data_IF_038471293043
#
_entry.id   IF_038471293043
#
_cell.length_a   1.000
_cell.length_b   1.000
_cell.length_c   1.000
_cell.angle_alpha   90.00
_cell.angle_beta   90.00
_cell.angle_gamma   90.00
#
_symmetry.space_group_name_H-M   'P 1'
#
loop_
_entity.id
_entity.type
_entity.pdbx_description
1 polymer ?
#
# COMPACT_ATOMS: atom_id res chain seq x y z
N UNK A 1 6.94 -34.82 6.64
CA UNK A 1 7.53 -34.60 8.26
C UNK A 1 6.98 -32.73 8.18
N UNK A 2 6.15 -32.64 8.74
CA UNK A 2 5.16 -31.92 8.80
C UNK A 2 6.27 -30.04 8.91
N UNK A 3 5.48 -29.19 7.80
CA UNK A 3 6.54 -28.00 7.90
C UNK A 3 5.22 -27.61 8.90
N UNK A 4 5.72 -27.12 9.99
CA UNK A 4 4.81 -26.32 10.94
C UNK A 4 5.11 -24.68 10.10
N UNK A 5 3.67 -24.18 9.20
CA UNK A 5 3.83 -22.85 8.84
C UNK A 5 3.61 -22.31 10.05
N UNK A 6 3.97 -20.86 10.85
CA UNK A 6 3.63 -20.36 11.14
C UNK A 6 2.36 -19.89 11.06
N UNK A 7 1.04 -20.31 11.15
CA UNK A 7 0.28 -19.51 10.84
C UNK A 7 -0.04 -18.04 11.70
N UNK A 8 0.59 -17.30 10.66
CA UNK A 8 0.19 -15.86 11.42
C UNK A 8 -1.30 -15.59 11.85
N UNK A 9 -1.55 -15.32 13.08
CA UNK A 9 -2.62 -15.25 14.12
C UNK A 9 -3.45 -13.69 13.25
N UNK A 10 -2.95 -13.20 12.47
CA UNK A 10 -3.62 -11.82 11.70
C UNK A 10 -3.98 -11.55 10.24
N UNK A 11 -3.83 -13.60 9.22
CA UNK A 11 -4.59 -13.58 8.49
C UNK A 11 -5.91 -12.74 8.25
N UNK A 12 -5.68 -11.58 7.70
CA UNK A 12 -6.72 -10.58 7.18
C UNK A 12 -7.19 -10.97 5.68
N UNK A 13 -8.71 -10.82 5.41
CA UNK A 13 -9.23 -10.73 4.07
C UNK A 13 -9.79 -9.11 3.48
N UNK A 14 -10.30 -8.90 2.98
CA UNK A 14 -11.58 -7.80 2.53
C UNK A 14 -12.71 -8.44 1.85
N UNK A 15 -13.62 -8.38 2.40
CA UNK A 15 -14.70 -8.70 2.05
C UNK A 15 -15.98 -7.70 1.44
N UNK A 16 -15.76 -8.38 0.66
CA UNK A 16 -16.90 -7.25 -1.16
C UNK A 16 -18.07 -7.91 -0.72
N UNK A 17 -19.54 -7.27 -0.34
CA UNK A 17 -20.78 -7.45 -1.35
C UNK A 17 -20.93 -7.11 -2.49
N UNK A 18 -21.57 -7.98 -2.97
CA UNK A 18 -21.74 -7.81 -4.65
C UNK A 18 -23.62 -8.31 -4.79
N UNK A 19 -24.52 -7.30 -4.79
CA UNK A 19 -25.80 -7.13 -4.87
C UNK A 19 -26.39 -7.56 -3.32
N UNK A 20 -27.33 -8.21 -3.42
CA UNK A 20 -27.80 -9.08 -1.38
C UNK A 20 -27.60 -10.47 -1.09
N UNK A 21 -27.20 -11.01 -2.04
CA UNK A 21 -27.02 -12.23 -2.67
C UNK A 21 -25.69 -13.14 -2.30
N UNK A 22 -24.58 -12.21 -2.66
CA UNK A 22 -23.24 -12.78 -3.05
C UNK A 22 -22.16 -11.77 -2.37
N UNK A 23 -21.00 -12.46 -1.72
CA UNK A 23 -19.93 -12.05 -1.20
C UNK A 23 -18.89 -12.52 -2.07
N UNK A 24 -17.42 -12.06 -1.73
CA UNK A 24 -16.19 -12.09 -2.51
C UNK A 24 -15.04 -12.10 -0.99
N UNK A 25 -14.50 -12.78 -0.49
CA UNK A 25 -13.61 -12.44 0.28
C UNK A 25 -12.57 -12.78 -0.61
N UNK A 26 -11.02 -11.68 -0.16
CA UNK A 26 -9.95 -11.56 -1.15
C UNK A 26 -9.01 -11.74 -0.07
N UNK A 27 -8.42 -12.71 -0.11
CA UNK A 27 -6.92 -12.67 0.46
C UNK A 27 -6.12 -11.04 0.62
N UNK A 28 -5.66 -10.80 1.79
CA UNK A 28 -4.37 -9.65 1.37
C UNK A 28 -3.03 -10.43 1.14
N UNK A 29 -3.09 -11.87 1.55
CA UNK A 29 -1.65 -12.36 1.63
C UNK A 29 -1.44 -13.12 0.73
N UNK A 30 -2.08 -13.87 0.13
CA UNK A 30 -2.13 -14.47 -0.90
C UNK A 30 -2.99 -14.14 -2.18
N UNK A 31 -2.63 -14.33 -3.64
CA UNK A 31 -3.45 -14.34 -4.83
C UNK A 31 -4.43 -15.43 -4.68
N UNK A 32 -5.38 -15.34 -3.93
CA UNK A 32 -6.76 -16.17 -3.72
C UNK A 32 -7.92 -15.24 -4.10
N UNK A 33 -9.10 -15.37 -4.20
CA UNK A 33 -10.07 -15.19 -3.33
C UNK A 33 -11.50 -15.94 -3.44
N UNK A 34 -12.15 -16.09 -2.16
CA UNK A 34 -13.77 -17.03 -2.17
C UNK A 34 -14.59 -16.34 -2.66
N UNK A 35 -15.94 -16.90 -3.61
CA UNK A 35 -16.65 -16.46 -3.77
C UNK A 35 -17.74 -17.29 -3.10
N UNK A 36 -19.16 -16.39 -2.59
CA UNK A 36 -20.44 -17.10 -2.09
C UNK A 36 -21.40 -16.37 -2.04
N UNK A 37 -22.05 -17.52 -2.38
CA UNK A 37 -23.36 -17.12 -3.34
C UNK A 37 -24.55 -17.92 -2.23
N UNK A 38 -26.11 -17.04 -2.18
CA UNK A 38 -26.68 -17.98 -1.49
C UNK A 38 -27.27 -19.06 -2.28
N UNK A 39 -27.08 -20.09 -1.60
CA UNK A 39 -28.05 -21.47 -2.47
C UNK A 39 -26.98 -22.27 -2.99
N UNK A 40 -25.33 -21.56 -3.40
CA UNK A 40 -24.28 -22.07 -4.44
C UNK A 40 -23.33 -23.00 -3.45
N UNK A 41 -22.33 -23.50 -3.72
CA UNK A 41 -21.30 -23.86 -2.86
C UNK A 41 -20.05 -22.90 -3.41
N UNK A 42 -19.39 -22.40 -2.45
CA UNK A 42 -18.11 -21.45 -2.58
C UNK A 42 -17.32 -22.20 -3.35
N UNK A 43 -16.95 -20.77 -4.49
CA UNK A 43 -15.94 -20.52 -5.41
C UNK A 43 -14.68 -20.71 -5.16
N UNK A 44 -13.60 -21.24 -5.20
CA UNK A 44 -12.26 -20.49 -5.09
C UNK A 44 -11.61 -20.01 -6.38
N UNK A 45 -11.09 -18.59 -6.60
CA UNK A 45 -10.51 -18.34 -7.47
C UNK A 45 -9.22 -17.97 -6.89
N UNK A 46 -8.15 -17.99 -8.27
CA UNK A 46 -7.10 -17.66 -7.74
C UNK A 46 -5.93 -17.20 -9.13
N UNK A 47 -5.17 -16.71 -8.50
CA UNK A 47 -3.90 -15.81 -9.89
C UNK A 47 -2.52 -16.08 -9.48
N UNK A 48 -1.84 -17.35 -9.08
CA UNK A 48 -0.39 -17.45 -8.30
C UNK A 48 0.32 -16.80 -9.32
N UNK A 49 0.24 -17.22 -10.49
CA UNK A 49 0.97 -16.47 -11.13
C UNK A 49 0.91 -15.31 -11.99
N UNK A 50 0.68 -14.42 -11.09
CA UNK A 50 0.14 -12.62 -11.91
C UNK A 50 1.64 -12.40 -11.38
N UNK A 51 2.07 -11.57 -12.61
CA UNK A 51 3.62 -11.11 -12.25
C UNK A 51 3.41 -9.37 -12.22
N UNK A 52 3.72 -9.17 -10.65
CA UNK A 52 3.72 -7.85 -10.04
C UNK A 52 5.19 -7.57 -10.49
N UNK A 53 6.03 -7.99 -10.32
CA UNK A 53 7.22 -7.82 -10.39
C UNK A 53 8.02 -8.85 -9.10
N UNK A 54 9.23 -8.19 -9.45
CA UNK A 54 10.29 -8.88 -8.34
C UNK A 54 10.44 -8.28 -6.89
N UNK A 55 9.92 -6.92 -6.30
CA UNK A 55 9.82 -6.19 -5.41
C UNK A 55 8.41 -6.39 -4.83
N UNK A 56 8.10 -6.78 -3.47
CA UNK A 56 6.84 -6.70 -2.66
C UNK A 56 6.07 -5.46 -3.04
N UNK A 57 4.61 -5.70 -2.97
CA UNK A 57 3.42 -4.94 -3.63
C UNK A 57 2.71 -4.63 -2.87
N UNK A 58 1.86 -3.51 -2.18
CA UNK A 58 0.95 -3.50 -1.23
C UNK A 58 -0.47 -3.96 -2.32
N UNK A 59 -1.58 -4.40 -1.16
CA UNK A 59 -2.70 -5.04 -1.62
C UNK A 59 -3.89 -4.12 -1.35
N UNK A 60 -4.40 -3.39 -2.47
CA UNK A 60 -5.58 -2.69 -1.96
C UNK A 60 -6.74 -3.22 -2.86
N UNK A 61 -7.94 -3.17 -2.34
CA UNK A 61 -9.34 -3.60 -2.34
C UNK A 61 -10.43 -3.02 -3.10
N UNK A 62 -10.99 -2.73 -4.37
CA UNK A 62 -11.94 -1.58 -4.43
C UNK A 62 -13.48 -2.58 -4.91
N UNK A 63 -14.11 -2.24 -4.08
CA UNK A 63 -15.41 -2.99 -4.44
C UNK A 63 -16.38 -2.35 -5.89
N UNK A 64 -16.90 -3.49 -6.64
CA UNK A 64 -17.66 -2.75 -7.70
C UNK A 64 -18.87 -3.42 -7.74
N UNK A 65 -19.56 -2.79 -8.69
CA UNK A 65 -21.05 -3.75 -8.58
C UNK A 65 -21.29 -4.88 -8.87
N UNK A 66 -20.10 -5.53 -9.65
CA UNK A 66 -19.96 -6.76 -10.70
C UNK A 66 -18.69 -7.72 -9.90
N UNK A 67 -18.35 -7.18 -8.67
CA UNK A 67 -17.24 -8.14 -8.21
C UNK A 67 -16.31 -7.03 -7.59
N UNK A 68 -14.70 -7.62 -6.93
CA UNK A 68 -13.62 -7.11 -6.86
C UNK A 68 -12.79 -6.56 -7.90
N UNK A 69 -12.59 -5.72 -7.50
CA UNK A 69 -11.12 -4.93 -8.51
C UNK A 69 -10.02 -5.20 -6.75
N UNK A 70 -8.63 -6.29 -7.34
CA UNK A 70 -7.68 -6.21 -6.32
C UNK A 70 -6.69 -5.53 -7.39
N UNK A 71 -5.98 -4.58 -6.34
CA UNK A 71 -4.74 -3.68 -7.10
C UNK A 71 -3.62 -3.90 -6.14
N UNK A 72 -2.25 -4.50 -6.99
CA UNK A 72 -0.74 -4.81 -6.80
C UNK A 72 -0.12 -3.22 -7.01
N UNK A 73 0.52 -2.66 -6.14
CA UNK A 73 1.11 -1.34 -6.29
C UNK A 73 2.05 -0.91 -4.94
N UNK A 74 3.03 -0.58 -5.37
CA UNK A 74 4.11 0.21 -4.43
C UNK A 74 3.07 0.70 -3.57
N UNK A 75 3.78 0.69 -1.96
CA UNK A 75 3.34 1.21 -0.92
C UNK A 75 3.54 2.99 -1.56
N UNK A 76 2.48 3.46 -0.80
CA UNK A 76 2.29 5.31 -0.69
C UNK A 76 4.34 5.61 0.33
N UNK A 77 4.41 4.83 0.79
CA UNK A 77 6.13 5.05 2.44
C UNK A 77 7.04 4.88 0.88
N UNK A 78 7.15 4.12 -0.34
CA UNK A 78 8.01 4.33 -1.45
C UNK A 78 8.36 5.95 -2.39
N UNK A 79 7.54 6.31 -1.69
CA UNK A 79 7.77 8.08 -2.47
C UNK A 79 8.99 8.56 -3.11
N UNK A 80 10.06 8.04 -1.70
CA UNK A 80 11.03 9.40 -1.84
C UNK A 80 12.23 8.87 -2.35
N UNK A 81 12.21 7.61 -2.85
CA UNK A 81 13.14 6.56 -3.54
C UNK A 81 12.87 6.89 -5.58
N UNK A 82 13.82 8.17 -5.96
CA UNK A 82 13.84 8.79 -6.73
C UNK A 82 13.95 7.65 -8.02
N UNK A 83 14.79 6.30 -7.50
CA UNK A 83 15.02 5.21 -8.48
C UNK A 83 13.24 4.11 -8.67
N UNK A 84 13.06 4.50 -8.17
CA UNK A 84 11.39 3.41 -8.27
C UNK A 84 10.34 3.81 -8.53
N UNK A 85 9.84 4.86 -8.76
CA UNK A 85 8.69 5.83 -9.05
C UNK A 85 7.93 5.35 -10.31
N UNK A 86 8.15 4.15 -10.62
CA UNK A 86 7.46 4.07 -11.41
C UNK A 86 6.93 2.54 -11.97
N UNK A 87 6.96 1.62 -11.25
CA UNK A 87 6.43 0.72 -10.92
C UNK A 87 5.35 0.39 -11.72
N UNK A 88 4.89 -0.48 -12.78
CA UNK A 88 3.36 -1.05 -13.23
C UNK A 88 2.37 -1.17 -12.11
N UNK A 89 1.18 -0.67 -12.38
CA UNK A 89 0.12 -0.83 -11.42
C UNK A 89 -0.09 -2.49 -12.18
N UNK A 90 -0.52 -3.71 -11.37
CA UNK A 90 -1.12 -4.96 -12.24
C UNK A 90 -2.37 -4.89 -10.94
N UNK A 91 -3.52 -5.88 -11.59
CA UNK A 91 -4.62 -5.84 -11.15
C UNK A 91 -5.65 -6.99 -11.61
N UNK A 92 -6.01 -7.24 -10.86
CA UNK A 92 -7.31 -8.48 -11.35
C UNK A 92 -8.43 -7.70 -10.79
N UNK A 93 -9.46 -7.91 -12.15
CA UNK A 93 -11.25 -8.25 -11.56
C UNK A 93 -11.65 -9.05 -10.92
N UNK A 94 -11.68 -9.63 -9.69
CA UNK A 94 -12.75 -10.63 -9.59
C UNK A 94 -14.31 -10.77 -9.89
N UNK A 95 -15.19 -11.29 -10.89
CA UNK A 95 -16.36 -11.02 -10.54
C UNK A 95 -17.30 -12.05 -10.00
N UNK A 96 -18.07 -12.02 -9.65
CA UNK A 96 -19.24 -12.52 -9.04
C UNK A 96 -19.36 -14.09 -9.64
N UNK A 97 -19.38 -13.87 -11.04
CA UNK A 97 -20.00 -15.24 -11.67
C UNK A 97 -18.25 -16.14 -11.29
N UNK A 98 -17.20 -15.97 -11.24
CA UNK A 98 -15.74 -16.96 -10.99
C UNK A 98 -14.85 -16.14 -12.03
N UNK A 99 -15.09 -15.23 -13.32
CA UNK A 99 -14.27 -15.17 -13.98
C UNK A 99 -13.22 -14.00 -13.27
N UNK A 100 -11.82 -14.57 -13.21
CA UNK A 100 -10.81 -13.26 -13.38
C UNK A 100 -10.06 -12.74 -14.31
N UNK A 101 -10.00 -11.80 -14.65
CA UNK A 101 -9.86 -10.74 -15.30
C UNK A 101 -8.20 -9.62 -14.68
N UNK A 102 -6.90 -10.08 -15.84
CA UNK A 102 -5.79 -9.20 -15.50
C UNK A 102 -6.04 -8.04 -16.36
N UNK A 103 -5.62 -6.54 -15.28
CA UNK A 103 -5.20 -5.38 -15.93
C UNK A 103 -3.81 -4.63 -15.94
N UNK A 104 -3.17 -3.92 -16.60
CA UNK A 104 -1.96 -3.80 -16.40
C UNK A 104 -2.11 -2.26 -16.70
N UNK A 105 -1.23 -1.14 -16.00
CA UNK A 105 -0.88 0.24 -16.45
C UNK A 105 0.64 0.69 -16.20
N UNK A 106 1.29 1.68 -16.72
CA UNK A 106 2.09 1.89 -16.53
C UNK A 106 2.35 2.41 -14.82
N UNK A 107 3.45 2.49 -14.53
CA UNK A 107 3.63 2.93 -13.09
C UNK A 107 3.66 4.11 -13.13
N UNK A 108 3.50 5.54 -14.04
CA UNK A 108 3.25 6.58 -13.89
C UNK A 108 1.69 6.76 -13.54
N UNK A 109 1.18 5.55 -12.82
CA UNK A 109 -0.48 5.73 -12.61
C UNK A 109 -0.82 5.16 -11.39
N UNK A 110 -2.05 5.81 -10.74
CA UNK A 110 -2.27 5.19 -9.13
C UNK A 110 -3.91 5.43 -9.22
N UNK A 111 -4.11 3.95 -8.69
CA UNK A 111 -5.40 3.57 -9.06
C UNK A 111 -6.39 4.16 -7.75
N UNK A 112 -7.65 5.45 -8.45
CA UNK A 112 -8.37 6.33 -7.27
C UNK A 112 -9.28 5.30 -7.21
N UNK A 113 -10.28 4.33 -7.53
CA UNK A 113 -11.36 3.24 -6.98
C UNK A 113 -11.70 3.19 -7.86
N UNK A 114 -12.95 1.63 -7.79
CA UNK A 114 -13.28 1.57 -8.85
C UNK A 114 -15.12 1.64 -8.77
N UNK A 115 -15.45 1.40 -10.05
CA UNK A 115 -17.05 1.10 -10.44
C UNK A 115 -17.51 0.60 -11.50
N UNK A 116 -18.79 0.94 -11.38
CA UNK A 116 -19.65 -0.49 -12.90
C UNK A 116 -18.93 0.38 -14.12
N UNK A 117 -18.17 1.40 -14.22
CA UNK A 117 -16.99 1.80 -15.32
C UNK A 117 -16.24 1.31 -15.24
N UNK A 118 -15.57 -0.18 -14.56
CA UNK A 118 -14.06 -0.47 -14.51
C UNK A 118 -12.55 0.21 -13.27
N UNK A 119 -11.99 0.22 -13.44
CA UNK A 119 -10.75 0.26 -12.33
C UNK A 119 -10.67 2.06 -13.04
N UNK A 120 -10.33 3.01 -11.91
CA UNK A 120 -9.81 3.77 -12.54
C UNK A 120 -8.49 4.48 -12.17
N UNK A 121 -7.77 4.86 -12.71
CA UNK A 121 -6.18 5.17 -12.42
C UNK A 121 -6.26 6.46 -13.15
N UNK A 122 -4.91 7.51 -12.41
CA UNK A 122 -4.77 9.09 -12.17
C UNK A 122 -3.48 8.86 -13.09
N UNK A 123 -3.01 9.50 -12.95
CA UNK A 123 -1.49 10.27 -12.66
C UNK A 123 -0.93 10.07 -11.43
N UNK A 124 0.25 9.19 -11.09
CA UNK A 124 0.59 9.22 -9.88
C UNK A 124 1.43 10.54 -9.24
N UNK A 125 1.89 11.88 -9.91
CA UNK A 125 1.98 13.10 -9.42
C UNK A 125 1.11 13.80 -9.30
N UNK A 126 1.36 15.25 -8.20
CA UNK A 126 0.32 15.76 -8.18
C UNK A 126 1.16 17.16 -8.74
N UNK A 127 0.30 18.36 -9.22
CA UNK A 127 0.83 19.69 -9.22
C UNK A 127 1.46 20.06 -8.38
N UNK A 128 2.55 21.06 -8.67
CA UNK A 128 3.34 21.92 -7.21
C UNK A 128 2.04 22.31 -6.75
N UNK A 129 1.76 22.43 -5.73
CA UNK A 129 1.00 23.45 -4.81
C UNK A 129 0.65 24.69 -4.80
N UNK A 130 1.83 25.14 -5.05
CA UNK A 130 1.87 26.77 -5.54
C UNK A 130 1.53 26.98 -6.70
N UNK A 131 1.40 25.91 -7.95
CA UNK A 131 1.14 26.70 -9.17
C UNK A 131 -0.38 26.22 -9.07
N UNK A 132 -1.08 27.45 -8.67
CA UNK A 132 -2.69 27.64 -9.19
C UNK A 132 -3.62 27.05 -10.57
N UNK A 133 -2.82 27.11 -11.46
CA UNK A 133 -3.21 27.34 -12.91
C UNK A 133 -3.31 25.52 -13.58
N UNK A 134 -1.87 24.79 -13.01
CA UNK A 134 -1.45 23.48 -13.33
C UNK A 134 -3.15 22.95 -12.53
N UNK A 135 -3.37 23.27 -11.35
CA UNK A 135 -4.54 22.73 -10.74
C UNK A 135 -6.22 22.62 -11.41
N UNK A 136 -6.44 23.01 -12.49
CA UNK A 136 -7.26 23.35 -13.33
C UNK A 136 -6.95 23.11 -14.83
N UNK A 137 -5.80 22.69 -15.11
CA UNK A 137 -5.41 22.16 -16.06
C UNK A 137 -6.63 20.63 -16.84
N UNK A 138 -7.03 20.39 -17.77
CA UNK A 138 -7.22 19.11 -18.27
C UNK A 138 -6.43 17.84 -18.10
N UNK A 139 -6.31 16.72 -17.18
CA UNK A 139 -5.94 15.81 -17.23
C UNK A 139 -6.16 14.35 -17.54
N UNK A 140 -5.55 13.72 -17.90
CA UNK A 140 -6.27 12.25 -18.15
C UNK A 140 -6.43 11.12 -16.56
N UNK A 141 -7.79 10.65 -17.35
CA UNK A 141 -8.29 9.41 -16.47
C UNK A 141 -8.20 8.57 -17.55
N UNK A 142 -7.59 7.39 -16.36
CA UNK A 142 -7.62 5.60 -17.52
C UNK A 142 -8.51 5.01 -16.96
N UNK A 143 -9.69 4.53 -17.29
CA UNK A 143 -10.47 3.72 -17.32
C UNK A 143 -10.11 1.99 -17.67
N UNK A 144 -10.33 0.74 -16.77
CA UNK A 144 -9.78 -0.33 -17.19
C UNK A 144 -10.93 -1.26 -17.23
N UNK A 145 -11.88 -1.43 -17.95
CA UNK A 145 -12.87 -2.40 -18.37
C UNK A 145 -12.76 -3.85 -18.72
N UNK A 146 -13.12 -5.22 -18.87
CA UNK A 146 -12.93 -6.49 -19.26
C UNK A 146 -11.61 -6.03 -20.43
N UNK A 147 -10.48 -5.96 -19.49
CA UNK A 147 -9.58 -5.91 -20.80
C UNK A 147 -9.06 -4.50 -21.38
N UNK A 148 -10.16 -3.63 -21.77
CA UNK A 148 -10.39 -2.66 -22.44
C UNK A 148 -9.54 -1.54 -21.65
N UNK A 149 -8.60 -0.92 -22.72
CA UNK A 149 -8.45 0.57 -21.44
C UNK A 149 -9.10 1.92 -22.18
N UNK A 150 -9.62 2.54 -21.68
CA UNK A 150 -10.27 3.90 -21.96
C UNK A 150 -9.64 5.48 -21.34
N UNK A 151 -9.17 6.24 -22.17
CA UNK A 151 -8.81 7.44 -21.58
C UNK A 151 -9.75 8.63 -21.95
N UNK A 152 -10.05 9.29 -20.57
CA UNK A 152 -11.37 10.07 -20.79
C UNK A 152 -10.27 11.88 -20.01
N UNK A 153 -10.77 12.78 -20.97
CA UNK A 153 -10.09 13.98 -19.88
C UNK A 153 -11.12 14.83 -19.05
N UNK A 154 -10.35 15.27 -18.16
CA UNK A 154 -11.01 15.79 -16.66
C UNK A 154 -10.51 17.20 -16.61
N UNK A 155 -11.50 18.29 -15.68
CA UNK A 155 -10.82 19.63 -15.89
C UNK A 155 -10.48 19.48 -14.22
N UNK A 156 -10.30 18.58 -13.64
CA UNK A 156 -9.96 18.34 -12.17
C UNK A 156 -9.27 17.23 -11.74
N UNK A 157 -8.09 17.38 -10.71
CA UNK A 157 -7.61 16.23 -9.61
C UNK A 157 -8.41 16.17 -9.06
N UNK A 158 -8.69 14.32 -9.73
CA UNK A 158 -9.37 13.18 -9.21
C UNK A 158 -8.81 12.82 -7.95
N UNK A 159 -9.35 12.87 -6.35
CA UNK A 159 -9.04 11.79 -5.45
C UNK A 159 -9.36 10.56 -5.16
N UNK A 160 -10.37 10.67 -5.28
CA UNK A 160 -10.78 9.34 -5.33
C UNK A 160 -12.71 9.00 -6.19
N UNK A 161 -12.86 7.84 -6.82
CA UNK A 161 -13.57 7.52 -7.52
C UNK A 161 -14.70 6.32 -6.60
N UNK A 162 -15.60 5.84 -6.41
CA UNK A 162 -16.62 4.71 -5.91
C UNK A 162 -18.10 5.05 -6.34
N UNK A 163 -18.38 3.59 -6.60
CA UNK A 163 -19.76 3.28 -6.80
C UNK A 163 -20.72 3.24 -5.38
N UNK A 164 -20.98 4.18 -4.97
CA UNK A 164 -21.84 4.12 -4.05
C UNK A 164 -23.42 4.41 -4.12
N UNK A 165 -24.47 3.39 -3.51
CA UNK A 165 -25.92 3.48 -4.22
C UNK A 165 -26.01 3.60 -5.43
N UNK A 166 -26.79 4.54 -5.73
CA UNK A 166 -27.78 4.48 -7.05
C UNK A 166 -26.72 4.56 -8.03
N UNK A 167 -25.83 5.58 -7.97
CA UNK A 167 -25.01 6.24 -9.21
C UNK A 167 -23.75 6.65 -8.71
N UNK A 168 -22.22 6.30 -9.08
CA UNK A 168 -20.83 6.73 -9.09
C UNK A 168 -21.06 7.83 -8.64
N UNK A 169 -19.93 7.99 -7.77
CA UNK A 169 -19.10 9.20 -7.46
C UNK A 169 -18.00 9.51 -7.66
N UNK A 170 -17.41 11.01 -8.19
CA UNK A 170 -16.16 11.05 -7.75
C UNK A 170 -15.67 12.29 -6.69
N UNK A 171 -14.97 12.00 -5.79
CA UNK A 171 -14.07 13.04 -5.00
C UNK A 171 -13.09 13.68 -6.12
N UNK A 172 -12.64 15.08 -5.75
CA UNK A 172 -11.50 15.50 -6.28
C UNK A 172 -11.45 17.42 -5.47
N UNK A 173 -10.36 17.55 -5.87
CA UNK A 173 -9.89 18.91 -5.20
C UNK A 173 -10.24 20.01 -6.52
N UNK A 174 -11.29 20.64 -6.00
CA UNK A 174 -11.59 22.27 -6.88
C UNK A 174 -10.89 23.01 -7.37
N UNK A 175 -9.88 23.40 -6.53
CA UNK A 175 -8.45 24.54 -6.91
C UNK A 175 -7.28 24.16 -6.11
N UNK A 176 -6.34 24.74 -6.39
CA UNK A 176 -5.29 24.61 -5.49
C UNK A 176 -5.50 24.83 -3.88
N UNK A 177 -4.46 24.29 -2.79
CA UNK A 177 -4.68 24.22 -1.73
C UNK A 177 -4.36 25.75 -1.08
N UNK A 178 -5.28 26.32 0.00
CA UNK A 178 -4.05 27.68 0.51
C UNK A 178 -3.31 27.25 1.74
N UNK A 179 -2.70 28.22 1.28
CA UNK A 179 -1.13 28.36 1.52
C UNK A 179 -1.55 29.16 2.67
N UNK A 180 -0.48 28.68 4.15
CA UNK A 180 -0.75 29.32 5.30
C UNK A 180 0.80 29.38 5.65
N UNK A 181 1.16 30.51 6.44
CA UNK A 181 2.80 30.59 7.17
C UNK A 181 2.05 30.21 8.18
N UNK A 182 2.59 28.92 8.82
CA UNK A 182 2.52 28.72 10.61
C UNK A 182 3.78 27.62 11.46
N UNK A 183 4.08 28.38 12.88
CA UNK A 183 5.15 28.12 13.53
C UNK A 183 6.52 28.09 12.61
N UNK A 184 6.93 28.91 11.83
CA UNK A 184 8.26 28.32 11.06
C UNK A 184 8.26 28.18 10.17
N UNK A 185 7.04 27.78 9.21
CA UNK A 185 6.91 26.71 7.86
C UNK A 185 5.81 27.17 7.58
N UNK A 186 5.57 26.42 6.20
CA UNK A 186 4.12 26.28 5.07
C UNK A 186 3.02 25.45 5.54
N UNK A 187 2.32 25.74 5.55
CA UNK A 187 1.00 24.68 5.66
C UNK A 187 -0.28 24.76 4.19
N UNK A 188 -0.64 23.52 3.68
CA UNK A 188 -1.07 23.21 2.50
C UNK A 188 -2.71 22.74 3.17
N UNK A 189 -3.61 23.64 2.97
CA UNK A 189 -4.72 23.01 3.22
C UNK A 189 -6.16 22.53 2.07
N UNK A 190 -6.20 21.77 1.48
CA UNK A 190 -7.06 20.87 0.83
C UNK A 190 -8.69 21.44 1.05
N UNK A 191 -8.82 21.73 0.00
CA UNK A 191 -10.60 21.92 -0.10
C UNK A 191 -11.02 20.80 -0.97
N UNK A 192 -12.41 20.12 -1.10
CA UNK A 192 -12.76 19.03 -1.61
C UNK A 192 -14.16 19.15 -2.10
N UNK A 193 -14.78 18.36 -3.36
CA UNK A 193 -15.74 18.72 -3.74
C UNK A 193 -16.14 17.43 -4.04
N UNK A 194 -17.64 16.65 -4.55
CA UNK A 194 -18.08 15.33 -5.19
C UNK A 194 -18.99 16.06 -6.04
N UNK A 195 -19.05 14.98 -7.29
CA UNK A 195 -20.06 14.92 -8.42
C UNK A 195 -20.11 13.48 -8.81
N UNK A 196 -21.58 13.55 -8.52
CA UNK A 196 -22.18 11.69 -9.34
C UNK A 196 -21.44 11.86 -10.79
N UNK A 197 -21.01 10.52 -10.84
CA UNK A 197 -21.34 10.24 -12.67
C UNK A 197 -22.16 9.56 -13.54
N UNK A 198 -22.08 9.09 -14.41
CA UNK A 198 -23.21 8.99 -15.12
C UNK A 198 -23.36 7.53 -14.80
N UNK A 199 -24.63 6.73 -14.98
CA UNK A 199 -24.95 5.53 -14.75
C UNK A 199 -24.59 4.57 -15.98
N UNK A 200 -25.33 5.21 -17.18
CA UNK A 200 -24.46 4.73 -18.03
C UNK A 200 -23.15 5.24 -18.86
N UNK A 201 -22.91 5.34 -20.24
CA UNK A 201 -21.22 5.34 -20.67
C UNK A 201 -20.81 6.56 -20.70
N UNK A 202 -19.78 6.68 -19.85
CA UNK A 202 -18.89 7.74 -19.69
C UNK A 202 -18.82 9.17 -20.73
N UNK A 203 -18.79 10.07 -21.04
CA UNK A 203 -18.39 10.98 -21.97
C UNK A 203 -16.74 11.08 -22.00
N UNK A 204 -16.37 11.33 -23.24
CA UNK A 204 -15.00 11.14 -23.51
C UNK A 204 -14.22 12.40 -22.17
N UNK A 205 -14.69 13.75 -21.96
CA UNK A 205 -14.57 14.58 -21.33
C UNK A 205 -15.23 14.75 -20.23
N UNK A 206 -15.01 14.64 -18.92
CA UNK A 206 -15.55 14.67 -17.45
C UNK A 206 -15.50 16.06 -16.96
N UNK A 207 -16.64 16.73 -16.77
CA UNK A 207 -16.52 18.06 -16.29
C UNK A 207 -17.21 18.11 -14.91
N UNK A 208 -16.29 17.79 -14.05
CA UNK A 208 -17.30 17.63 -12.37
C UNK A 208 -17.64 18.63 -11.64
N UNK A 209 -16.79 20.04 -12.07
CA UNK A 209 -16.89 21.30 -11.83
C UNK A 209 -18.60 22.00 -11.74
N UNK A 210 -19.23 21.39 -13.20
CA UNK A 210 -20.57 21.68 -13.15
C UNK A 210 -21.42 21.68 -12.62
N UNK A 211 -21.44 20.52 -11.91
CA UNK A 211 -22.30 19.90 -10.82
C UNK A 211 -21.65 19.79 -9.22
N UNK A 212 -20.86 20.45 -8.85
CA UNK A 212 -19.74 20.35 -7.81
C UNK A 212 -20.46 20.46 -6.35
N UNK A 213 -21.11 19.67 -5.38
CA UNK A 213 -20.73 19.87 -4.03
C UNK A 213 -19.76 20.37 -2.95
N UNK A 214 -19.88 21.03 -2.52
CA UNK A 214 -18.60 20.89 -1.41
C UNK A 214 -18.76 19.83 -0.71
N UNK A 215 -17.28 19.63 -0.27
CA UNK A 215 -17.15 18.06 0.92
C UNK A 215 -16.33 19.01 1.82
N UNK A 216 -16.70 19.06 3.04
CA UNK A 216 -15.99 19.14 4.62
C UNK A 216 -14.39 17.86 4.66
N UNK A 217 -13.57 18.67 5.37
CA UNK A 217 -12.40 17.12 5.92
C UNK A 217 -12.84 16.10 5.99
N UNK A 218 -14.22 16.25 7.33
CA UNK A 218 -14.58 15.46 8.05
C UNK A 218 -15.48 14.61 7.09
N UNK A 219 -16.23 14.82 6.13
CA UNK A 219 -16.43 13.98 5.09
C UNK A 219 -15.98 13.30 4.28
N UNK A 220 -14.77 13.94 3.96
CA UNK A 220 -14.02 13.58 2.69
C UNK A 220 -12.86 12.41 3.39
N UNK A 221 -12.69 12.77 5.33
CA UNK A 221 -11.94 11.39 5.82
C UNK A 221 -13.22 10.55 5.80
N UNK A 222 -14.58 10.53 6.24
CA UNK A 222 -15.51 9.14 6.42
C UNK A 222 -15.56 8.28 4.90
N UNK A 223 -15.55 9.22 3.84
CA UNK A 223 -16.01 8.65 2.59
C UNK A 223 -14.07 7.72 2.67
N UNK A 224 -12.67 8.13 3.01
CA UNK A 224 -11.54 7.64 2.87
C UNK A 224 -11.57 6.00 3.71
N UNK A 225 -12.30 6.31 4.64
CA UNK A 225 -12.41 5.34 6.07
C UNK A 225 -13.45 4.33 5.26
N UNK A 226 -14.84 4.47 4.67
CA UNK A 226 -16.03 3.50 4.47
C UNK A 226 -15.68 2.74 2.97
N UNK A 227 -14.71 3.57 2.51
CA UNK A 227 -14.49 3.06 0.59
C UNK A 227 -13.84 1.72 0.74
N UNK A 228 -13.30 1.28 2.11
CA UNK A 228 -12.22 0.38 2.30
C UNK A 228 -13.56 -0.99 2.19
N UNK A 229 -13.64 -1.79 1.57
CA UNK A 229 -14.05 -3.23 1.91
C UNK A 229 -13.91 -3.67 3.42
N UNK A 230 -15.06 -4.61 4.18
CA UNK A 230 -15.13 -4.54 5.47
C UNK A 230 -13.56 -5.66 5.37
N UNK A 231 -12.55 -5.16 6.83
CA UNK A 231 -11.86 -6.15 7.28
C UNK A 231 -12.37 -7.37 7.87
N UNK A 232 -11.95 -8.76 7.42
CA UNK A 232 -12.56 -10.15 8.39
C UNK A 232 -11.93 -10.90 8.14
N UNK A 233 -11.46 -12.11 9.59
CA UNK A 233 -10.72 -12.80 9.14
C UNK A 233 -10.70 -14.02 7.82
N UNK A 234 -9.65 -13.97 7.62
CA UNK A 234 -9.01 -14.57 6.38
C UNK A 234 -9.39 -15.90 6.37
N UNK A 235 -10.48 -16.35 5.99
CA UNK A 235 -10.64 -17.96 5.52
C UNK A 235 -10.66 -18.65 3.90
N UNK A 236 -9.88 -17.85 3.41
CA UNK A 236 -9.52 -18.07 2.21
C UNK A 236 -8.72 -20.10 2.29
N UNK A 237 -8.76 -20.42 0.97
CA UNK A 237 -7.51 -21.95 0.97
C UNK A 237 -6.38 -21.17 0.55
N UNK A 238 -5.07 -21.94 1.44
CA UNK A 238 -3.99 -21.94 1.13
C UNK A 238 -4.02 -22.33 -0.51
N UNK A 239 -3.28 -21.43 -1.31
CA UNK A 239 -3.29 -21.61 -2.95
C UNK A 239 -1.36 -21.64 -2.59
N UNK A 240 -0.95 -22.76 -3.38
CA UNK A 240 0.84 -22.92 -3.74
C UNK A 240 0.64 -21.94 -4.55
N UNK A 241 1.93 -21.40 -4.57
CA UNK A 241 2.51 -20.47 -6.05
C UNK A 241 3.71 -20.72 -6.28
N UNK A 242 4.38 -20.24 -7.50
CA UNK A 242 5.60 -20.89 -7.68
C UNK A 242 6.64 -19.37 -7.35
N UNK A 243 7.16 -19.63 -6.57
CA UNK A 243 8.77 -18.71 -5.81
C UNK A 243 8.50 -17.48 -7.52
N UNK A 244 9.27 -16.65 -7.52
CA UNK A 244 9.38 -15.79 -8.09
C UNK A 244 11.21 -15.82 -8.68
N UNK A 245 11.57 -15.83 -9.71
CA UNK A 245 13.09 -15.71 -10.16
C UNK A 245 13.59 -14.27 -10.00
N UNK A 246 13.89 -14.34 -8.79
CA UNK A 246 15.31 -12.80 -8.29
C UNK A 246 16.41 -13.70 -8.74
N UNK A 247 17.73 -12.52 -9.58
CA UNK A 247 19.17 -12.57 -10.06
C UNK A 247 19.51 -13.27 -8.59
N UNK A 248 20.47 -13.84 -8.10
CA UNK A 248 21.10 -13.93 -7.06
C UNK A 248 21.81 -12.32 -7.16
N UNK A 249 22.48 -11.80 -8.07
CA UNK A 249 23.04 -10.52 -7.52
C UNK A 249 22.16 -9.37 -7.06
N UNK A 250 20.72 -9.55 -7.57
CA UNK A 250 19.88 -8.46 -6.95
C UNK A 250 19.24 -9.09 -5.88
N UNK A 251 19.38 -10.22 -5.19
CA UNK A 251 19.18 -10.89 -4.16
C UNK A 251 20.07 -10.03 -2.84
N UNK A 252 21.62 -9.88 -3.56
CA UNK A 252 22.90 -10.10 -2.84
C UNK A 252 22.69 -8.39 -2.09
N UNK A 253 22.09 -7.58 -3.43
CA UNK A 253 22.09 -6.38 -3.55
C UNK A 253 20.86 -5.99 -2.24
N UNK A 254 19.80 -6.67 -2.21
CA UNK A 254 18.61 -5.66 -2.00
C UNK A 254 19.06 -5.83 -0.08
N UNK A 255 20.04 -7.45 0.33
CA UNK A 255 20.34 -7.74 1.42
C UNK A 255 21.21 -6.83 2.07
N UNK A 256 22.18 -6.27 1.19
CA UNK A 256 23.33 -5.00 1.20
C UNK A 256 22.73 -3.90 1.74
N UNK A 257 21.76 -3.53 0.59
CA UNK A 257 21.00 -2.18 1.39
C UNK A 257 20.10 -2.19 2.50
N UNK A 258 19.74 -3.58 3.23
CA UNK A 258 19.00 -3.57 4.12
C UNK A 258 20.46 -3.17 5.33
N UNK A 259 21.38 -4.44 5.29
CA UNK A 259 22.56 -4.37 6.08
C UNK A 259 23.33 -2.58 6.26
N UNK A 260 23.27 -2.07 4.82
CA UNK A 260 23.68 -0.46 5.14
C UNK A 260 23.10 0.22 6.01
N UNK A 261 22.11 0.15 5.99
CA UNK A 261 20.61 0.72 6.44
C UNK A 261 21.23 1.20 7.87
N UNK A 262 21.57 0.06 8.61
CA UNK A 262 21.76 -0.51 9.69
C UNK A 262 23.67 0.15 10.85
N UNK A 263 24.50 -0.42 9.31
CA UNK A 263 25.98 -0.36 9.39
C UNK A 263 26.58 0.85 10.29
N UNK A 264 25.53 1.87 10.22
CA UNK A 264 26.03 3.12 11.00
C UNK A 264 25.57 3.31 12.04
N UNK A 265 24.91 2.75 12.82
CA UNK A 265 23.78 3.10 13.89
C UNK A 265 24.33 3.55 15.17
N UNK A 266 25.28 3.60 15.56
CA UNK A 266 26.43 3.43 16.77
C UNK A 266 27.09 5.33 16.54
N UNK A 267 26.58 5.80 15.08
CA UNK A 267 27.69 6.77 14.44
C UNK A 267 26.68 7.45 13.59
N UNK A 268 25.19 7.14 13.48
CA UNK A 268 24.14 7.73 13.24
C UNK A 268 24.74 8.86 11.97
N UNK A 269 24.34 9.95 13.33
CA UNK A 269 23.58 11.54 12.85
C UNK A 269 25.44 12.13 12.87
N UNK A 270 25.40 13.27 12.15
CA UNK A 270 26.59 14.29 12.43
C UNK A 270 25.99 15.59 12.96
N UNK A 271 26.49 15.84 14.02
CA UNK A 271 26.28 17.35 14.61
C UNK A 271 26.87 18.12 13.75
N UNK A 272 26.52 19.79 14.41
CA UNK A 272 27.06 21.06 13.58
C UNK A 272 28.12 21.19 13.97
N UNK A 273 28.79 20.70 14.52
CA UNK A 273 30.24 20.60 15.31
C UNK A 273 31.34 19.58 14.69
N UNK A 274 30.15 18.42 13.91
CA UNK A 274 31.09 17.89 12.95
C UNK A 274 31.16 16.27 13.89
N UNK A 275 30.96 16.38 15.24
CA UNK A 275 30.65 14.77 15.77
C UNK A 275 29.79 14.21 15.40
N UNK A 276 29.79 12.90 15.57
CA UNK A 276 29.09 11.66 15.33
C UNK A 276 28.35 11.10 16.45
N UNK A 277 26.93 10.93 16.56
CA UNK A 277 26.35 10.67 17.58
C UNK A 277 25.68 9.48 17.24
N UNK A 278 24.80 8.42 18.03
CA UNK A 278 24.34 7.47 17.29
C UNK A 278 22.81 7.78 17.11
N UNK A 279 22.10 7.09 16.33
CA UNK A 279 21.17 7.41 15.93
C UNK A 279 19.76 7.59 16.99
N UNK A 280 19.99 6.93 18.10
CA UNK A 280 19.01 7.20 19.69
C UNK A 280 20.07 6.91 20.64
N UNK A 281 20.02 8.24 21.56
CA UNK A 281 20.68 8.61 22.80
C UNK A 281 20.94 7.10 23.40
N UNK A 282 22.25 6.91 23.99
CA UNK A 282 22.51 5.71 24.53
C UNK A 282 22.35 3.93 24.02
N UNK A 283 21.72 4.07 22.82
CA UNK A 283 22.88 2.93 21.95
C UNK A 283 23.91 2.74 21.89
N UNK A 284 24.30 1.59 21.56
CA UNK A 284 25.46 0.81 21.71
C UNK A 284 25.57 -0.28 21.56
N UNK A 285 27.16 -0.47 20.42
CA UNK A 285 27.29 -2.31 20.50
C UNK A 285 26.57 -2.86 19.20
N UNK A 286 26.01 -2.46 18.30
CA UNK A 286 25.33 -2.98 17.37
C UNK A 286 25.91 -3.96 16.71
N UNK A 287 25.20 -4.90 16.30
CA UNK A 287 25.81 -6.02 15.46
C UNK A 287 24.64 -6.64 14.63
N UNK A 288 25.07 -6.88 13.82
CA UNK A 288 24.17 -6.99 12.29
C UNK A 288 24.40 -8.67 11.81
N UNK A 289 23.66 -9.38 11.65
CA UNK A 289 23.02 -10.71 11.43
C UNK A 289 22.66 -10.90 10.50
N UNK A 290 22.84 -11.59 9.42
CA UNK A 290 22.33 -12.12 8.36
C UNK A 290 21.52 -13.60 8.26
N UNK A 291 20.92 -14.06 8.97
CA UNK A 291 19.95 -15.34 8.68
C UNK A 291 18.81 -16.43 8.03
N UNK A 292 18.92 -16.88 7.71
CA UNK A 292 18.25 -17.75 7.10
C UNK A 292 18.86 -17.74 5.71
N UNK A 293 18.06 -18.35 4.21
CA UNK A 293 18.23 -18.38 2.99
C UNK A 293 17.11 -18.40 2.58
N UNK A 294 17.34 -17.72 1.13
CA UNK A 294 16.36 -17.01 0.13
C UNK A 294 15.32 -18.05 0.19
N UNK A 295 13.77 -17.80 0.10
CA UNK A 295 13.07 -16.46 0.59
C UNK A 295 13.32 -15.82 2.29
N UNK A 296 13.72 -16.95 2.79
CA UNK A 296 13.40 -16.78 4.47
C UNK A 296 14.44 -16.15 5.24
N UNK A 297 14.94 -14.80 4.20
CA UNK A 297 16.13 -14.15 4.81
C UNK A 297 15.65 -13.26 5.51
N UNK A 298 16.67 -12.97 6.73
CA UNK A 298 16.28 -11.79 7.41
C UNK A 298 17.57 -11.21 8.14
N UNK A 299 17.54 -9.85 7.69
CA UNK A 299 18.38 -9.05 8.94
C UNK A 299 18.38 -8.75 10.36
N UNK A 300 19.14 -9.46 11.07
CA UNK A 300 18.90 -9.38 13.05
C UNK A 300 19.92 -7.96 13.21
N UNK A 301 19.38 -7.00 13.21
CA UNK A 301 20.25 -5.87 14.04
C UNK A 301 20.04 -6.17 15.72
N UNK A 302 21.11 -6.35 16.45
CA UNK A 302 21.00 -6.57 18.27
C UNK A 302 22.17 -5.31 18.60
N UNK A 303 21.77 -5.21 19.61
CA UNK A 303 22.19 -3.74 20.61
C UNK A 303 21.75 -3.52 21.46
N UNK A 304 22.53 -2.64 22.82
CA UNK A 304 22.62 -2.23 23.91
C UNK A 304 21.60 -1.04 23.81
N UNK A 305 20.76 -0.90 24.78
CA UNK A 305 19.75 0.37 24.94
C UNK A 305 19.56 0.57 26.30
N UNK A 306 19.28 1.80 26.71
CA UNK A 306 18.94 2.59 28.33
C UNK A 306 17.41 1.92 28.59
N UNK A 307 16.56 1.37 27.96
CA UNK A 307 15.17 0.63 27.70
C UNK A 307 15.38 -0.83 28.30
N UNK A 308 16.66 -1.28 28.48
CA UNK A 308 17.08 -2.83 28.68
C UNK A 308 18.49 -3.04 29.07
N UNK A 309 18.78 -1.66 30.22
CA UNK A 309 20.05 -1.74 30.97
C UNK A 309 21.20 -3.15 31.15
N UNK A 310 20.03 -4.25 31.15
CA UNK A 310 20.66 -5.68 31.42
C UNK A 310 20.63 -6.44 30.38
N UNK A 311 20.08 -6.24 29.16
CA UNK A 311 19.66 -7.06 28.44
C UNK A 311 20.05 -6.19 27.01
N UNK A 312 19.83 -7.32 25.98
CA UNK A 312 20.04 -6.90 24.44
C UNK A 312 18.89 -6.90 23.56
N UNK A 313 18.44 -5.87 22.70
CA UNK A 313 17.52 -5.63 21.80
C UNK A 313 18.11 -5.83 20.01
N UNK A 314 16.61 -7.04 19.79
CA UNK A 314 17.15 -7.18 18.66
C UNK A 314 15.62 -6.97 17.91
N UNK A 315 15.94 -6.37 16.69
CA UNK A 315 15.00 -5.86 15.53
C UNK A 315 15.11 -7.22 14.24
N UNK A 316 14.17 -7.96 13.91
CA UNK A 316 14.24 -8.70 12.76
C UNK A 316 13.36 -8.45 11.77
N UNK A 317 14.20 -8.32 10.38
CA UNK A 317 13.37 -7.67 9.08
C UNK A 317 13.56 -8.72 7.99
N UNK A 318 12.87 -9.05 7.53
CA UNK A 318 12.59 -10.09 6.33
C UNK A 318 13.34 -9.05 4.98
N UNK A 319 13.86 -10.05 4.55
CA UNK A 319 14.61 -8.96 2.77
C UNK A 319 13.59 -9.56 2.05
N UNK A 320 12.67 -10.89 2.15
CA UNK A 320 12.08 -11.03 0.98
C UNK A 320 10.89 -11.92 1.42
N UNK A 321 9.19 -11.53 0.71
CA UNK A 321 7.92 -11.91 1.00
C UNK A 321 7.96 -13.28 0.67
N UNK A 322 7.21 -13.87 0.86
CA UNK A 322 7.19 -15.71 0.60
C UNK A 322 6.91 -16.30 -0.76
N UNK A 323 6.57 -15.21 -1.95
CA UNK A 323 6.87 -15.58 -3.20
C UNK A 323 8.33 -14.97 -3.41
N UNK A 324 9.36 -14.82 -3.14
CA UNK A 324 10.52 -14.16 -2.48
C UNK A 324 10.86 -12.78 -3.47
N UNK A 325 9.86 -11.92 -3.76
CA UNK A 325 10.05 -11.21 -3.79
C UNK A 325 11.01 -10.07 -2.53
N UNK A 326 11.51 -8.83 -3.26
CA UNK A 326 12.42 -8.25 -2.25
C UNK A 326 11.40 -7.37 -1.39
N UNK A 327 11.89 -7.03 -0.21
CA UNK A 327 10.69 -6.62 1.01
C UNK A 327 11.49 -5.05 0.71
N UNK A 328 10.97 -4.03 0.72
CA UNK A 328 11.29 -2.63 0.66
C UNK A 328 11.33 -2.15 2.21
N UNK A 329 12.30 -1.83 2.94
CA UNK A 329 12.33 -1.65 3.79
C UNK A 329 13.14 0.23 4.39
N UNK A 330 12.13 1.03 3.43
CA UNK A 330 12.71 2.74 3.61
C UNK A 330 12.75 3.44 5.13
N UNK A 331 13.65 4.06 5.55
CA UNK A 331 13.80 4.77 6.21
C UNK A 331 13.45 3.77 7.91
N UNK A 332 13.97 2.34 7.70
CA UNK A 332 13.96 0.96 8.51
C UNK A 332 14.68 1.87 9.90
N UNK A 333 16.02 2.17 9.78
CA UNK A 333 16.55 2.66 10.96
C UNK A 333 15.71 3.91 11.72
N UNK A 334 15.21 4.90 10.95
CA UNK A 334 14.24 6.17 11.34
C UNK A 334 13.44 5.43 11.97
N UNK A 335 12.56 4.19 11.50
CA UNK A 335 11.50 3.33 12.04
C UNK A 335 11.65 2.97 13.47
N UNK A 336 13.36 2.46 13.43
CA UNK A 336 13.89 1.61 14.77
C UNK A 336 14.20 3.24 16.19
N UNK A 337 14.74 4.34 15.44
CA UNK A 337 14.01 5.23 16.37
C UNK A 337 13.14 5.92 17.20
N UNK A 338 11.93 5.71 16.22
CA UNK A 338 10.59 5.69 16.83
C UNK A 338 10.18 5.00 18.06
N UNK A 339 10.25 3.58 17.38
CA UNK A 339 9.96 2.89 18.31
C UNK A 339 10.74 2.58 19.86
N UNK A 340 11.63 3.19 19.56
CA UNK A 340 12.38 3.35 20.81
C UNK A 340 12.07 4.60 21.62
N UNK A 341 11.79 5.16 20.82
CA UNK A 341 11.07 6.56 21.82
C UNK A 341 9.80 6.85 22.07
N UNK A 342 9.07 6.21 21.26
CA UNK A 342 7.60 5.88 21.57
C UNK A 342 7.39 4.55 22.73
N UNK A 343 8.36 4.19 22.88
CA UNK A 343 8.18 2.76 23.41
C UNK A 343 7.60 1.67 23.20
N UNK A 344 7.02 1.91 21.70
CA UNK A 344 5.58 1.14 20.79
C UNK A 344 6.26 -0.02 20.15
N UNK A 345 6.17 -1.32 20.42
CA UNK A 345 5.30 -2.07 21.24
C UNK A 345 6.47 -3.26 21.95
N UNK A 346 6.99 -2.57 23.17
CA UNK A 346 8.35 -2.94 23.69
C UNK A 346 7.44 -3.92 25.26
N UNK A 347 7.65 -5.45 25.09
CA UNK A 347 7.57 -6.22 26.07
C UNK A 347 7.71 -5.75 27.31
N UNK A 348 7.18 -6.16 28.31
CA UNK A 348 8.03 -5.81 29.92
C UNK A 348 9.18 -6.41 30.32
N UNK A 349 10.09 -5.74 31.03
CA UNK A 349 11.00 -6.03 30.85
C UNK A 349 11.48 -7.27 31.70
N UNK A 350 12.10 -7.79 31.71
CA UNK A 350 12.89 -8.96 32.53
C UNK A 350 14.53 -9.44 31.99
N UNK A 351 15.12 -9.71 32.99
CA UNK A 351 16.48 -9.30 33.46
C UNK A 351 17.10 -10.65 32.18
N UNK A 352 18.30 -10.55 31.50
CA UNK A 352 19.16 -11.92 31.28
C UNK A 352 18.72 -11.98 29.83
N UNK A 353 17.27 -11.82 29.19
CA UNK A 353 17.14 -12.50 27.57
C UNK A 353 17.69 -11.69 26.75
N UNK A 354 17.84 -12.24 25.18
CA UNK A 354 17.53 -11.67 23.91
C UNK A 354 16.69 -11.51 24.02
N UNK A 355 15.65 -10.48 23.63
CA UNK A 355 14.31 -10.01 23.42
C UNK A 355 14.15 -9.48 21.78
N UNK A 356 13.60 -10.15 21.28
CA UNK A 356 13.17 -10.29 19.50
C UNK A 356 11.88 -9.26 19.92
N UNK A 357 11.80 -7.85 19.19
CA UNK A 357 10.55 -7.35 19.15
C UNK A 357 10.45 -7.23 17.53
#
# INVERSE_FOLDING_TARGET
>A
MGQNHHVSTDSRARRVAVGQDAEILVSMTQPVAVIRAAGEDDRVVAWPDLDVGDVAVGVTVYAAPDGAWVVYASSEDDEDDEGDLHRPVTAVHVRWVGTVAQAHADGSRYAVGATRHGLWLRERRDPDPDDRAAWSTDTELIVIAGGTRTTRTIDRRVLIVEDAGDAPRMVFSPDAPDVRAEHGGTSYHYRYATALLPTGPLPERLLPMSDAVPLSEEEFMDILHWRQPDEVVDTTPDVPWRRIHVPMERRDAAITALVDEFGDLAQYWRGPDGERQPLTPGLSEPRIDIVGEWPDTRVEVTFRHPLLPGGLLRRALRVFDDAGRITPHPYASIHLMEDLDTHAPLPPASPGEVRAF
#
